data_IF_541741880427
#
_entry.id   IF_541741880427
#
_cell.length_a   1.000
_cell.length_b   1.000
_cell.length_c   1.000
_cell.angle_alpha   90.00
_cell.angle_beta   90.00
_cell.angle_gamma   90.00
#
_symmetry.space_group_name_H-M   'P 1'
#
loop_
_entity.id
_entity.type
_entity.pdbx_description
1 polymer ?
#
# COMPACT_ATOMS: atom_id res chain seq x y z
N UNK A 1 3.80 17.59 -17.10
CA UNK A 1 3.12 17.46 -15.74
C UNK A 1 3.17 16.72 -14.80
N UNK A 2 3.68 16.95 -13.64
CA UNK A 2 3.75 15.50 -12.79
C UNK A 2 2.34 14.91 -12.52
N UNK A 3 2.39 13.68 -12.00
CA UNK A 3 1.30 12.80 -11.16
C UNK A 3 0.62 13.47 -9.89
N UNK A 4 -0.10 13.96 -9.74
CA UNK A 4 -0.53 14.76 -8.35
C UNK A 4 -0.34 12.92 -7.21
N UNK A 5 0.03 12.95 -6.45
CA UNK A 5 -0.12 11.94 -5.58
C UNK A 5 -0.77 12.08 -4.09
N UNK A 6 -1.39 11.58 -3.47
CA UNK A 6 -2.10 11.43 -1.75
C UNK A 6 -1.40 10.33 -1.79
N UNK A 7 -1.11 10.08 -0.40
CA UNK A 7 -0.97 8.88 0.73
C UNK A 7 -1.83 9.26 1.50
N UNK A 8 -2.39 7.94 1.76
CA UNK A 8 -3.70 7.30 2.66
C UNK A 8 -3.00 6.57 3.84
N UNK A 9 -2.46 6.96 5.47
CA UNK A 9 -1.86 6.12 5.88
C UNK A 9 -0.20 6.49 6.18
N UNK A 10 0.12 7.25 6.97
CA UNK A 10 1.57 7.68 7.36
C UNK A 10 2.06 6.78 8.22
N UNK A 11 2.35 5.43 8.20
CA UNK A 11 3.19 4.60 8.89
C UNK A 11 4.60 3.93 7.66
N UNK A 12 5.31 3.13 8.06
CA UNK A 12 6.82 3.00 7.52
C UNK A 12 5.96 2.36 5.61
N UNK A 13 5.26 1.96 5.46
CA UNK A 13 4.69 2.16 4.06
C UNK A 13 4.46 3.43 3.58
N UNK A 14 3.66 4.16 4.08
CA UNK A 14 3.82 5.28 3.63
C UNK A 14 4.95 6.56 3.74
N UNK A 15 5.68 6.27 4.42
CA UNK A 15 6.88 7.13 4.47
C UNK A 15 7.95 6.48 3.22
N UNK A 16 7.86 4.93 3.01
CA UNK A 16 8.64 4.09 2.10
C UNK A 16 8.11 5.00 0.81
N UNK A 17 6.79 4.99 0.46
CA UNK A 17 6.35 5.69 -0.59
C UNK A 17 6.14 7.28 -0.42
N UNK A 18 6.71 8.26 -0.06
CA UNK A 18 6.70 9.54 0.11
C UNK A 18 8.46 9.62 -0.28
N UNK A 19 9.63 8.68 0.13
CA UNK A 19 10.89 8.69 -0.43
C UNK A 19 11.14 8.15 -1.41
N UNK A 20 10.07 7.60 -2.30
CA UNK A 20 9.92 6.85 -3.66
C UNK A 20 9.59 7.90 -4.50
N UNK A 21 8.44 8.30 -4.37
CA UNK A 21 8.18 9.32 -4.80
C UNK A 21 9.22 11.07 -4.94
N UNK A 22 9.70 11.13 -3.95
CA UNK A 22 10.48 12.32 -4.11
C UNK A 22 12.12 12.12 -4.93
N UNK A 23 12.48 10.81 -5.41
CA UNK A 23 13.09 10.32 -6.09
C UNK A 23 12.93 10.34 -7.80
N UNK A 24 11.19 10.51 -7.87
CA UNK A 24 10.64 10.61 -9.17
C UNK A 24 9.97 11.91 -9.74
N UNK A 25 10.84 12.31 -10.71
CA UNK A 25 10.39 13.79 -11.10
C UNK A 25 9.76 13.95 -11.58
N UNK A 26 8.49 12.67 -12.10
CA UNK A 26 7.14 13.08 -12.86
C UNK A 26 6.12 12.24 -11.59
N UNK A 27 6.16 12.50 -10.61
CA UNK A 27 5.30 12.26 -9.28
C UNK A 27 5.34 13.60 -8.64
N UNK A 28 4.46 14.11 -7.83
CA UNK A 28 4.22 15.20 -6.67
C UNK A 28 3.56 14.71 -5.99
N UNK A 29 4.16 14.89 -5.04
CA UNK A 29 3.16 14.17 -3.33
C UNK A 29 2.22 15.61 -3.30
N UNK A 30 0.87 16.09 -3.00
CA UNK A 30 0.68 16.88 -2.81
C UNK A 30 -0.47 16.71 -1.00
N UNK A 31 -0.19 15.58 -0.90
CA UNK A 31 -1.20 15.55 0.62
C UNK A 31 -0.66 14.02 1.21
N UNK A 32 -1.04 14.14 2.51
CA UNK A 32 -0.55 12.95 3.24
C UNK A 32 -1.63 12.81 3.97
N UNK A 33 -2.78 11.54 4.36
CA UNK A 33 -4.33 12.04 5.32
C UNK A 33 -3.34 10.48 6.53
N UNK A 34 -4.13 11.20 7.78
CA UNK A 34 -3.94 10.11 8.89
C UNK A 34 -4.94 10.32 9.63
N UNK A 35 -5.22 9.37 10.45
CA UNK A 35 -6.16 9.10 11.56
C UNK A 35 -5.19 9.58 13.21
N UNK A 36 -4.10 10.63 12.73
CA UNK A 36 -3.02 11.02 13.97
C UNK A 36 -3.76 12.08 13.84
N UNK A 37 -3.76 12.91 14.82
CA UNK A 37 -3.75 14.36 14.71
C UNK A 37 -2.53 15.18 13.78
N UNK A 38 -2.85 15.63 12.93
CA UNK A 38 -1.76 16.14 11.52
C UNK A 38 -0.62 16.96 11.87
N UNK A 39 -1.00 17.93 13.30
CA UNK A 39 0.28 18.65 13.81
C UNK A 39 1.45 17.72 14.56
N UNK A 40 0.68 16.06 14.76
CA UNK A 40 1.77 15.78 15.30
C UNK A 40 2.18 14.64 14.53
N UNK A 41 2.28 14.43 13.01
CA UNK A 41 3.51 14.21 12.22
C UNK A 41 3.62 14.86 10.94
N UNK A 42 5.24 14.42 11.07
CA UNK A 42 6.27 15.23 10.58
C UNK A 42 6.50 14.36 9.02
N UNK A 43 6.44 14.97 7.94
CA UNK A 43 6.74 14.74 6.50
C UNK A 43 8.29 14.96 5.88
N UNK A 44 8.98 14.76 4.76
CA UNK A 44 9.95 15.04 4.06
C UNK A 44 9.87 15.68 3.21
N UNK A 45 8.15 15.87 2.41
CA UNK A 45 8.21 16.88 1.62
C UNK A 45 7.73 17.93 2.28
N UNK A 46 7.81 18.74 2.42
CA UNK A 46 7.50 20.27 3.30
C UNK A 46 6.27 20.92 2.20
N UNK A 47 6.51 20.86 1.25
CA UNK A 47 5.13 21.58 0.57
C UNK A 47 4.19 20.86 0.34
N UNK A 48 4.14 19.51 0.65
CA UNK A 48 2.98 18.72 0.92
C UNK A 48 2.41 18.89 2.45
N UNK A 49 0.41 18.92 2.20
CA UNK A 49 0.01 18.89 3.07
C UNK A 49 -0.38 17.67 4.20
N UNK A 50 -0.54 17.75 5.19
CA UNK A 50 -0.74 16.62 6.08
C UNK A 50 -2.37 17.01 6.77
N UNK A 51 -3.16 15.82 6.33
CA UNK A 51 -4.46 16.48 6.55
C UNK A 51 -5.12 14.90 7.84
N UNK A 52 -6.45 15.41 8.41
CA UNK A 52 -7.35 14.37 8.47
C UNK A 52 -7.33 13.69 7.62
N UNK A 53 -7.62 12.41 7.33
CA UNK A 53 -8.34 11.25 7.01
C UNK A 53 -9.66 11.60 6.64
N UNK A 54 -10.58 11.72 7.27
CA UNK A 54 -11.63 12.50 7.23
C UNK A 54 -11.96 13.49 6.22
N UNK A 55 -10.71 14.49 5.46
CA UNK A 55 -10.92 15.57 4.58
C UNK A 55 -10.86 14.86 3.36
N UNK A 56 -9.82 13.66 2.96
CA UNK A 56 -9.56 13.33 1.71
C UNK A 56 -10.41 13.40 0.74
N UNK A 57 -11.88 13.02 0.91
CA UNK A 57 -12.51 13.85 0.30
C UNK A 57 -12.94 15.14 -1.00
N UNK A 58 -12.22 15.78 0.16
CA UNK A 58 -12.07 17.30 -0.49
C UNK A 58 -11.12 17.54 -1.25
N UNK A 59 -10.15 16.41 -1.76
CA UNK A 59 -8.96 16.80 -2.65
C UNK A 59 -9.03 15.95 -3.89
N UNK A 60 -10.27 15.25 -4.01
CA UNK A 60 -10.98 14.65 -5.28
C UNK A 60 -10.14 14.87 -7.27
N UNK A 61 -10.16 16.89 -6.62
CA UNK A 61 -9.93 17.28 -8.30
C UNK A 61 -8.52 17.52 -7.78
N UNK A 62 -7.64 17.66 -6.52
CA UNK A 62 -6.48 17.77 -6.53
C UNK A 62 -5.33 16.61 -6.31
N UNK A 63 -6.12 15.30 -6.42
CA UNK A 63 -5.00 14.77 -6.69
C UNK A 63 -5.17 13.06 -7.57
N UNK A 64 -3.79 12.68 -8.43
CA UNK A 64 -4.59 12.00 -9.50
C UNK A 64 -4.97 10.63 -9.32
N UNK A 65 -3.63 10.29 -7.71
CA UNK A 65 -4.07 9.03 -7.75
C UNK A 65 -3.33 9.07 -6.13
N UNK A 66 -4.65 8.07 -5.50
CA UNK A 66 -4.35 8.06 -4.21
C UNK A 66 -3.36 6.70 -3.61
N UNK A 67 -2.28 6.71 -2.86
CA UNK A 67 -1.97 5.43 -2.56
C UNK A 67 -2.21 5.43 -1.33
N UNK A 68 -3.06 3.77 -1.27
CA UNK A 68 -3.31 3.79 0.22
C UNK A 68 -2.18 2.95 1.16
N UNK A 69 -1.81 3.10 2.23
CA UNK A 69 -0.58 2.74 3.32
C UNK A 69 -1.37 2.01 4.42
N UNK A 70 -2.61 1.87 4.60
CA UNK A 70 -3.07 0.96 5.38
C UNK A 70 -2.88 -0.78 5.86
N UNK A 71 -3.59 -0.90 6.90
CA UNK A 71 -2.81 -2.02 7.34
C UNK A 71 -3.95 -3.30 6.52
N UNK A 72 -3.45 -4.18 5.93
CA UNK A 72 -4.04 -5.04 4.85
C UNK A 72 -5.10 -5.78 5.06
N UNK A 73 -4.81 -6.14 6.49
CA UNK A 73 -5.81 -7.48 6.92
C UNK A 73 -6.91 -6.52 7.42
N UNK A 74 -6.96 -5.14 8.06
CA UNK A 74 -7.51 -4.39 9.07
C UNK A 74 -8.91 -3.20 7.77
N UNK A 75 -7.47 -2.53 7.70
CA UNK A 75 -7.59 -0.65 6.99
C UNK A 75 -8.07 -1.58 5.01
N UNK A 76 -7.36 -1.95 4.24
CA UNK A 76 -7.18 -1.64 3.13
C UNK A 76 -8.70 -2.57 2.31
N UNK A 77 -9.28 -3.84 3.08
CA UNK A 77 -10.37 -4.02 2.67
C UNK A 77 -11.59 -3.78 2.85
N UNK A 78 -11.96 -2.12 3.33
CA UNK A 78 -12.71 -1.03 3.25
C UNK A 78 -12.52 0.37 2.76
N UNK A 79 -11.26 0.54 2.89
CA UNK A 79 -10.66 2.11 2.51
C UNK A 79 -10.64 1.86 1.01
N UNK A 80 -9.80 0.78 0.42
CA UNK A 80 -9.89 0.91 -1.09
C UNK A 80 -10.99 0.81 -1.77
N UNK A 81 -11.89 -0.11 -1.65
CA UNK A 81 -13.62 -0.09 -2.30
C UNK A 81 -13.98 1.31 -1.59
N UNK A 82 -13.48 1.99 -0.93
CA UNK A 82 -14.35 3.39 -0.51
C UNK A 82 -13.32 4.66 -1.58
N UNK A 83 -12.22 4.62 -1.68
CA UNK A 83 -11.59 5.80 -1.99
C UNK A 83 -11.46 5.13 -3.88
N UNK A 84 -11.63 4.14 -4.21
CA UNK A 84 -11.80 3.72 -5.90
C UNK A 84 -12.78 4.38 -6.43
N UNK A 85 -14.00 4.62 -5.46
CA UNK A 85 -14.94 5.89 -5.70
C UNK A 85 -14.79 6.85 -6.33
N UNK A 86 -13.34 7.68 -5.64
CA UNK A 86 -13.44 9.13 -5.46
C UNK A 86 -11.90 9.18 -6.51
N UNK A 87 -11.05 8.37 -6.36
CA UNK A 87 -9.83 8.54 -6.76
C UNK A 87 -9.12 7.12 -7.94
N UNK A 88 -8.08 7.45 -8.55
CA UNK A 88 -7.48 6.29 -8.57
C UNK A 88 -6.62 5.89 -7.45
N UNK A 89 -6.49 4.50 -7.54
CA UNK A 89 -6.02 4.03 -6.10
C UNK A 89 -5.15 3.15 -6.57
N UNK A 90 -4.06 2.84 -5.84
CA UNK A 90 -2.79 1.89 -5.57
C UNK A 90 -3.21 1.67 -4.04
N UNK A 91 -3.27 0.21 -3.87
CA UNK A 91 -2.92 -0.38 -2.69
C UNK A 91 -1.87 -1.82 -2.42
N UNK A 92 -1.55 -1.59 -1.16
CA UNK A 92 -0.12 -3.20 -1.09
C UNK A 92 -1.49 -4.36 -0.16
N UNK A 93 -2.84 -4.54 -0.31
CA UNK A 93 -3.07 -6.05 -0.36
C UNK A 93 -2.32 -7.22 -0.67
N UNK A 94 -2.34 -7.48 0.82
CA UNK A 94 -1.21 -9.06 0.84
C UNK A 94 -2.43 -10.23 1.54
N UNK A 95 -3.27 -10.14 1.64
CA UNK A 95 -3.99 -11.48 1.96
C UNK A 95 -4.48 -11.90 1.33
N UNK A 96 -3.54 -13.33 0.79
CA UNK A 96 -3.65 -14.11 -0.92
C UNK A 96 -4.62 -14.67 -0.61
N UNK A 97 -5.26 -15.24 0.13
CA UNK A 97 -6.73 -16.39 -0.11
C UNK A 97 -8.04 -15.07 -0.36
N UNK A 98 -7.83 -14.02 -0.24
CA UNK A 98 -8.49 -12.73 -0.47
C UNK A 98 -8.79 -11.54 -1.72
N UNK A 99 -7.70 -12.20 -2.11
CA UNK A 99 -7.07 -11.06 -3.30
C UNK A 99 -8.22 -11.32 -4.29
N UNK A 100 -8.95 -12.33 -4.39
CA UNK A 100 -10.47 -12.37 -5.57
C UNK A 100 -11.38 -11.30 -5.29
N UNK A 101 -11.67 -11.64 -4.16
CA UNK A 101 -12.81 -11.04 -3.23
C UNK A 101 -12.54 -9.33 -3.05
N UNK A 102 -11.45 -9.09 -3.30
CA UNK A 102 -11.05 -7.51 -2.71
C UNK A 102 -10.98 -6.96 -4.07
N UNK A 103 -10.45 -7.97 -5.28
CA UNK A 103 -10.48 -7.53 -6.53
C UNK A 103 -11.88 -7.01 -6.68
N UNK A 104 -12.50 -7.72 -6.79
CA UNK A 104 -13.95 -8.21 -6.87
C UNK A 104 -14.63 -6.44 -6.53
N UNK A 105 -14.45 -6.36 -5.24
CA UNK A 105 -14.93 -5.33 -4.55
C UNK A 105 -14.55 -3.96 -5.14
N UNK A 106 -13.17 -3.77 -5.43
CA UNK A 106 -12.54 -2.64 -5.71
C UNK A 106 -12.51 -2.47 -7.12
N UNK A 107 -13.24 -3.48 -7.97
CA UNK A 107 -13.16 -3.17 -9.86
C UNK A 107 -14.77 -2.45 -9.88
N UNK A 108 -15.76 -2.86 -8.97
CA UNK A 108 -17.41 -2.96 -8.74
C UNK A 108 -17.21 -1.19 -8.27
N UNK A 109 -16.30 -0.60 -7.41
CA UNK A 109 -16.09 0.49 -6.61
C UNK A 109 -15.64 1.50 -7.80
N UNK A 110 -14.22 1.03 -8.42
CA UNK A 110 -13.39 1.88 -9.66
C UNK A 110 -14.14 2.04 -10.28
N UNK A 111 -15.01 1.18 -11.04
CA UNK A 111 -16.31 1.55 -12.23
C UNK A 111 -17.01 2.20 -11.93
N UNK A 112 -18.03 2.10 -11.05
CA UNK A 112 -18.63 3.27 -10.52
C UNK A 112 -18.58 4.45 -10.28
N UNK A 113 -17.34 4.70 -9.60
CA UNK A 113 -16.36 6.37 -9.69
C UNK A 113 -15.81 6.90 -11.24
N UNK A 114 -15.94 5.49 -11.78
CA UNK A 114 -15.23 6.21 -13.26
C UNK A 114 -13.25 6.07 -13.47
N UNK A 115 -13.29 5.51 -12.19
CA UNK A 115 -11.71 5.46 -12.07
C UNK A 115 -10.53 4.29 -12.36
N UNK A 116 -9.52 4.33 -11.42
CA UNK A 116 -8.80 2.63 -12.16
C UNK A 116 -8.51 2.08 -10.54
N UNK A 117 -8.30 1.05 -10.01
CA UNK A 117 -7.69 0.32 -9.32
C UNK A 117 -6.64 -0.53 -9.29
N UNK A 118 -5.20 -0.40 -8.85
CA UNK A 118 -4.58 -1.00 -9.13
C UNK A 118 -4.31 -1.27 -7.83
N UNK A 119 -4.38 -2.95 -7.36
CA UNK A 119 -4.27 -3.89 -5.83
C UNK A 119 -3.24 -4.87 -5.59
N UNK A 120 -3.06 -4.84 -4.65
CA UNK A 120 -1.88 -5.69 -4.27
C UNK A 120 -0.73 -5.89 -4.38
N UNK A 121 -0.17 -4.09 -5.03
CA UNK A 121 1.34 -3.73 -5.10
C UNK A 121 2.12 -3.74 -4.03
N UNK A 122 2.93 -5.08 -3.87
CA UNK A 122 4.44 -4.78 -3.00
C UNK A 122 5.45 -5.62 -3.09
N UNK A 123 6.09 -6.25 -2.67
CA UNK A 123 6.96 -7.41 -2.63
C UNK A 123 6.74 -8.87 -3.22
N UNK A 124 5.29 -9.19 -1.81
CA UNK A 124 4.63 -10.52 -2.59
C UNK A 124 3.33 -10.34 -2.10
N UNK A 125 2.41 -10.47 -2.87
CA UNK A 125 2.47 -10.32 -4.45
C UNK A 125 2.32 -8.72 -4.93
N UNK A 126 3.38 -8.91 -5.81
CA UNK A 126 3.77 -7.87 -6.61
C UNK A 126 5.31 -8.07 -7.46
N UNK A 127 6.39 -7.11 -7.11
CA UNK A 127 7.73 -7.70 -7.70
C UNK A 127 8.31 -9.03 -7.72
N UNK A 128 7.97 -9.65 -6.72
CA UNK A 128 8.47 -11.05 -6.58
C UNK A 128 7.50 -12.41 -6.98
N UNK A 129 6.06 -12.30 -7.75
CA UNK A 129 5.41 -13.01 -8.41
C UNK A 129 6.06 -12.17 -9.39
N UNK A 130 6.14 -11.24 -10.10
CA UNK A 130 6.17 -10.81 -11.17
C UNK A 130 8.00 -11.81 -11.95
N UNK A 131 9.04 -11.74 -10.89
CA UNK A 131 9.88 -12.32 -10.89
C UNK A 131 9.91 -13.39 -11.11
N UNK A 132 9.35 -14.57 -10.10
CA UNK A 132 9.02 -15.37 -10.45
C UNK A 132 7.98 -15.87 -11.79
N UNK A 133 7.42 -15.47 -12.67
CA UNK A 133 6.95 -15.34 -13.53
C UNK A 133 7.60 -15.55 -14.75
N UNK A 134 8.58 -14.55 -14.95
CA UNK A 134 9.95 -14.40 -15.83
C UNK A 134 10.62 -15.59 -15.95
N UNK A 135 11.24 -15.77 -14.57
CA UNK A 135 12.09 -17.14 -14.52
C UNK A 135 11.20 -18.08 -15.02
N UNK A 136 10.17 -18.24 -14.51
CA UNK A 136 9.24 -19.81 -15.46
C UNK A 136 8.97 -19.62 -16.80
N UNK A 137 9.01 -18.37 -17.88
CA UNK A 137 9.22 -18.26 -18.90
C UNK A 137 10.75 -18.21 -19.67
N UNK A 138 11.34 -18.30 -18.62
CA UNK A 138 13.29 -18.05 -19.26
C UNK A 138 13.55 -19.39 -19.23
N UNK A 139 13.18 -20.12 -18.19
CA UNK A 139 13.61 -21.74 -17.94
C UNK A 139 12.70 -22.37 -17.17
N UNK A 140 11.70 -22.70 -18.12
CA UNK A 140 10.03 -23.40 -17.90
C UNK A 140 10.20 -24.76 -17.29
N UNK A 141 11.36 -25.47 -16.95
CA UNK A 141 11.72 -27.04 -16.20
C UNK A 141 12.32 -26.30 -15.25
N UNK A 142 12.43 -25.29 -15.02
CA UNK A 142 13.26 -23.89 -13.93
C UNK A 142 12.59 -25.03 -12.08
N UNK A 143 13.27 -25.20 -11.06
CA UNK A 143 12.52 -25.08 -9.87
C UNK A 143 12.99 -23.69 -9.27
N UNK A 144 11.71 -23.08 -8.55
CA UNK A 144 12.08 -21.81 -8.02
C UNK A 144 12.77 -22.20 -6.57
N UNK A 145 13.31 -20.95 -5.89
CA UNK A 145 14.05 -21.66 -4.74
C UNK A 145 14.01 -20.46 -4.30
N UNK A 146 13.13 -19.83 -3.09
CA UNK A 146 12.92 -18.44 -2.19
C UNK A 146 14.69 -19.01 -1.15
N UNK A 147 14.99 -17.78 -1.35
CA UNK A 147 16.40 -17.60 0.31
C UNK A 147 15.66 -16.46 0.87
N UNK A 148 15.38 -16.50 2.07
CA UNK A 148 14.95 -15.43 3.24
C UNK A 148 16.42 -14.80 3.81
N UNK A 149 16.79 -13.69 3.47
CA UNK A 149 18.12 -12.68 3.75
C UNK A 149 17.64 -12.55 5.45
N UNK A 150 18.44 -12.88 5.87
CA UNK A 150 18.96 -12.74 7.44
C UNK A 150 17.94 -11.34 8.08
N UNK A 151 17.52 -11.43 9.44
CA UNK A 151 16.58 -10.24 9.69
C UNK A 151 15.40 -10.47 10.29
N UNK A 152 14.35 -9.46 10.58
CA UNK A 152 13.19 -9.23 11.07
C UNK A 152 11.99 -9.07 10.06
N UNK A 153 11.38 -10.53 10.22
CA UNK A 153 9.93 -10.34 9.57
C UNK A 153 9.24 -9.23 10.57
N UNK A 154 8.84 -8.11 9.68
CA UNK A 154 7.81 -7.39 10.34
C UNK A 154 6.06 -7.73 10.27
N UNK A 155 6.00 -8.63 9.04
CA UNK A 155 4.12 -9.44 9.27
C UNK A 155 4.45 -10.28 10.09
N UNK A 156 4.87 -11.17 10.06
CA UNK A 156 5.65 -12.27 10.16
C UNK A 156 5.39 -12.23 12.58
N UNK A 157 5.88 -11.33 13.20
CA UNK A 157 5.92 -10.69 14.08
C UNK A 157 4.87 -10.01 14.67
N UNK A 158 4.12 -9.22 13.67
CA UNK A 158 2.92 -9.08 13.84
C UNK A 158 1.61 -9.79 14.30
N UNK A 159 1.85 -10.25 13.06
CA UNK A 159 0.96 -11.79 13.42
C UNK A 159 0.95 -12.90 14.82
N UNK A 160 2.41 -12.83 14.46
CA UNK A 160 2.79 -13.75 16.39
C UNK A 160 2.03 -12.59 17.66
N UNK A 161 2.64 -11.04 17.54
CA UNK A 161 2.05 -10.20 18.39
C UNK A 161 0.23 -10.53 18.80
N UNK A 162 -0.30 -10.48 17.66
CA UNK A 162 -1.72 -10.61 17.75
C UNK A 162 -2.45 -11.77 18.05
N UNK A 163 -1.79 -12.66 18.22
CA UNK A 163 -2.54 -14.55 19.14
C UNK A 163 -2.67 -13.95 20.78
N UNK A 164 -3.20 -14.12 20.88
CA UNK A 164 -4.13 -13.64 22.56
C UNK A 164 -3.02 -14.59 23.16
N UNK A 165 -2.34 -13.55 24.53
CA UNK A 165 -1.68 -13.95 25.62
C UNK A 165 -0.50 -13.72 25.10
N UNK A 166 -0.26 -13.45 24.17
CA UNK A 166 1.54 -13.23 23.13
C UNK A 166 1.70 -11.26 23.90
N UNK A 167 2.21 -10.90 24.47
CA UNK A 167 2.93 -9.85 25.08
C UNK A 167 3.49 -9.08 23.91
N UNK A 168 4.37 -9.80 23.61
CA UNK A 168 5.47 -9.39 22.34
C UNK A 168 6.34 -10.06 21.80
N UNK A 169 6.76 -9.91 20.23
CA UNK A 169 7.32 -11.30 19.82
C UNK A 169 8.05 -10.39 18.37
N UNK A 170 9.04 -10.97 18.01
CA UNK A 170 9.99 -11.05 16.87
C UNK A 170 10.12 -12.12 15.86
N UNK A 171 10.13 -12.00 14.79
CA UNK A 171 10.35 -13.41 14.09
C UNK A 171 11.62 -13.19 13.23
N UNK A 172 12.91 -13.53 13.61
CA UNK A 172 13.99 -13.69 13.36
C UNK A 172 14.47 -14.78 12.00
N UNK A 173 14.60 -14.45 10.40
CA UNK A 173 15.48 -15.26 9.42
C UNK A 173 16.87 -15.69 9.99
N UNK A 174 17.53 -16.73 10.60
CA UNK A 174 18.98 -16.83 10.94
C UNK A 174 19.71 -17.21 10.23
#
# INVERSE_FOLDING_TARGET
MSIRIGILGYGNLGRGVECAIRQNPDMELVAVFTRRNPEDVTILTETAAVCNIADAADWKDKIDVMILCGGSATDLPVQTPEYAKMFNVVDSFDTHAKIPEHFANVDAAAKKGGHIGIISVGWDPGMFSLNRLYANVVLPEGKDYTFWGKGVSQGHSDAVRRIAGVKDAKQYTI
#
